data_IF_577563057459
#
_entry.id   IF_577563057459
#
_cell.length_a   1.000
_cell.length_b   1.000
_cell.length_c   1.000
_cell.angle_alpha   90.00
_cell.angle_beta   90.00
_cell.angle_gamma   90.00
#
_symmetry.space_group_name_H-M   'P 1'
#
loop_
_entity.id
_entity.type
_entity.pdbx_description
1 polymer ?
#
# COMPACT_ATOMS: atom_id res chain seq x y z
N UNK A 1 8.98 40.37 28.60
CA UNK A 1 7.78 39.56 27.60
C UNK A 1 6.62 39.31 28.32
N UNK A 2 5.55 39.41 28.02
CA UNK A 2 4.47 39.24 28.52
C UNK A 2 3.77 37.62 28.88
N UNK A 3 4.00 36.95 30.03
CA UNK A 3 3.55 35.79 30.49
C UNK A 3 2.16 34.89 29.98
N UNK A 4 1.32 36.47 30.06
CA UNK A 4 -0.04 35.87 28.99
C UNK A 4 -0.08 35.46 27.78
N UNK A 5 1.22 36.48 26.57
CA UNK A 5 1.31 36.14 25.43
C UNK A 5 2.06 34.81 25.17
N UNK A 6 2.87 34.73 25.94
CA UNK A 6 3.62 32.93 25.84
C UNK A 6 2.44 32.04 25.77
N UNK A 7 1.61 32.31 27.11
CA UNK A 7 0.99 31.12 27.28
C UNK A 7 -0.79 31.25 26.27
N UNK A 8 -0.80 32.06 25.70
CA UNK A 8 -1.52 32.12 24.40
C UNK A 8 -1.30 31.41 23.42
N UNK A 9 0.10 31.58 22.78
CA UNK A 9 0.72 31.13 22.24
C UNK A 9 1.21 29.07 22.13
N UNK A 10 1.49 29.38 24.05
CA UNK A 10 1.12 27.28 23.44
C UNK A 10 0.21 26.63 23.36
N UNK A 11 -0.79 27.52 23.93
CA UNK A 11 -2.30 27.06 24.20
C UNK A 11 -2.51 26.75 22.52
N UNK A 12 -2.41 27.79 21.44
CA UNK A 12 -2.33 27.74 20.05
C UNK A 12 -1.68 26.93 19.24
N UNK A 13 -0.20 26.42 19.58
CA UNK A 13 0.39 25.42 19.25
C UNK A 13 -0.43 23.89 19.58
N UNK A 14 -0.91 23.96 20.81
CA UNK A 14 -1.23 22.54 21.45
C UNK A 14 -2.69 22.28 20.53
N UNK A 15 -3.16 22.64 20.56
CA UNK A 15 -4.79 22.65 19.30
C UNK A 15 -4.56 23.14 18.08
N UNK A 16 -3.56 23.46 17.46
CA UNK A 16 -3.15 22.84 15.69
C UNK A 16 -2.43 21.53 15.22
N UNK A 17 -1.70 21.01 16.95
CA UNK A 17 -1.27 19.48 16.65
C UNK A 17 -2.23 18.91 17.24
N UNK A 18 -3.22 18.91 17.64
CA UNK A 18 -4.48 18.18 17.81
C UNK A 18 -5.55 17.84 17.10
N UNK A 19 -5.67 19.06 16.49
CA UNK A 19 -6.69 19.10 15.06
C UNK A 19 -6.02 18.50 13.88
N UNK A 20 -4.96 18.19 13.75
CA UNK A 20 -4.06 17.22 12.66
C UNK A 20 -5.05 16.34 12.03
N UNK A 21 -5.28 16.63 10.64
CA UNK A 21 -5.79 15.70 9.77
C UNK A 21 -5.00 14.42 10.39
N UNK A 22 -6.13 13.40 10.76
CA UNK A 22 -5.38 11.72 10.63
C UNK A 22 -5.70 11.12 8.60
N UNK A 23 -4.60 11.33 8.29
CA UNK A 23 -4.37 10.49 7.69
C UNK A 23 -4.38 9.49 7.55
N UNK A 24 -5.50 8.79 7.28
CA UNK A 24 -6.11 7.05 7.29
C UNK A 24 -5.82 6.81 5.46
N UNK A 25 -4.45 6.10 5.81
CA UNK A 25 -4.25 5.58 4.33
C UNK A 25 -5.13 4.97 4.39
N UNK A 26 -5.71 4.83 3.59
CA UNK A 26 -6.59 3.85 2.90
C UNK A 26 -6.05 2.37 2.20
N UNK A 27 -6.15 1.65 3.27
CA UNK A 27 -5.49 0.89 2.71
C UNK A 27 -6.50 -0.13 1.32
N UNK A 28 -6.06 0.21 -0.14
CA UNK A 28 -7.02 0.10 -1.27
C UNK A 28 -7.05 -1.51 -1.50
N UNK A 29 -7.41 -2.33 -1.64
CA UNK A 29 -7.89 -3.86 -2.18
C UNK A 29 -6.85 -3.46 -4.15
N UNK A 30 -6.02 -3.50 -3.61
CA UNK A 30 -5.00 -4.02 -4.91
C UNK A 30 -5.12 -5.15 -6.03
N UNK A 31 -5.44 -6.10 -5.38
CA UNK A 31 -5.93 -7.15 -6.01
C UNK A 31 -7.56 -7.33 -6.39
N UNK A 32 -7.91 -7.55 -7.29
CA UNK A 32 -9.36 -7.34 -8.25
C UNK A 32 -9.23 -9.04 -8.53
N UNK A 33 -8.80 -9.63 -9.18
CA UNK A 33 -8.35 -11.45 -8.95
C UNK A 33 -7.34 -11.92 -9.16
N UNK A 34 -7.68 -12.96 -8.37
CA UNK A 34 -6.00 -13.78 -8.57
C UNK A 34 -6.46 -15.37 -8.89
N UNK A 35 -5.88 -16.19 -9.64
CA UNK A 35 -6.44 -17.24 -10.22
C UNK A 35 -5.21 -18.11 -10.41
N UNK A 36 -5.20 -19.60 -10.10
CA UNK A 36 -4.26 -20.43 -9.90
C UNK A 36 -4.27 -21.74 -10.76
N UNK A 37 -3.73 -22.10 -11.87
CA UNK A 37 -4.13 -22.76 -12.26
C UNK A 37 -3.20 -24.09 -12.65
N UNK A 38 -3.25 -25.06 -12.51
CA UNK A 38 -2.07 -26.44 -12.48
C UNK A 38 -2.39 -27.26 -13.96
N UNK A 39 -1.66 -27.12 -14.59
CA UNK A 39 -1.44 -27.82 -15.94
C UNK A 39 -0.30 -28.60 -16.29
N UNK A 40 -0.51 -29.73 -16.77
CA UNK A 40 1.02 -30.51 -17.36
C UNK A 40 2.31 -30.10 -15.90
N UNK A 41 2.36 -30.41 -14.82
CA UNK A 41 2.99 -30.06 -13.86
C UNK A 41 3.68 -28.63 -13.67
N UNK A 42 2.79 -27.72 -14.14
CA UNK A 42 3.25 -26.47 -14.00
C UNK A 42 2.15 -25.51 -13.25
N UNK A 43 2.47 -24.72 -12.97
CA UNK A 43 1.32 -23.70 -12.05
C UNK A 43 1.49 -22.42 -12.67
N UNK A 44 0.62 -21.88 -13.29
CA UNK A 44 0.17 -20.68 -14.00
C UNK A 44 -0.67 -19.95 -12.96
N UNK A 45 -0.01 -18.68 -12.71
CA UNK A 45 0.00 -17.82 -12.08
C UNK A 45 -1.43 -16.39 -12.42
N UNK A 46 -2.31 -16.01 -12.25
CA UNK A 46 -2.96 -15.13 -13.04
C UNK A 46 -3.23 -14.00 -11.85
N UNK A 47 -2.98 -12.48 -11.76
CA UNK A 47 -3.88 -11.51 -11.06
C UNK A 47 -3.97 -10.43 -12.14
N UNK A 48 -5.40 -9.66 -11.40
CA UNK A 48 -5.48 -8.43 -11.91
C UNK A 48 -5.64 -7.52 -10.88
N UNK A 49 -4.92 -6.35 -10.83
CA UNK A 49 -4.47 -5.35 -10.02
C UNK A 49 -5.86 -4.45 -9.99
N UNK A 50 -6.61 -3.67 -9.48
CA UNK A 50 -7.47 -2.87 -9.68
C UNK A 50 -7.34 -1.95 -10.19
N UNK A 51 -8.10 -1.17 -11.37
CA UNK A 51 -7.44 0.28 -11.50
C UNK A 51 -7.68 1.23 -11.09
N UNK A 52 -6.75 1.85 -11.41
CA UNK A 52 -6.02 3.38 -10.63
C UNK A 52 -4.80 2.93 -9.60
N UNK A 53 -4.53 1.68 -9.33
CA UNK A 53 -3.28 1.48 -8.71
C UNK A 53 -2.23 1.24 -9.04
N UNK A 54 -0.97 1.70 -8.30
CA UNK A 54 0.00 1.63 -9.10
C UNK A 54 0.90 1.02 -8.20
N UNK A 55 1.51 0.12 -8.45
CA UNK A 55 2.75 -0.67 -7.69
C UNK A 55 4.32 -0.73 -8.50
N UNK A 56 5.20 -0.34 -7.47
CA UNK A 56 6.70 -1.22 -7.61
C UNK A 56 7.43 -2.21 -7.82
N UNK A 57 7.36 -2.93 -8.76
CA UNK A 57 6.81 -4.30 -9.05
C UNK A 57 6.33 -4.94 -8.54
N UNK A 58 6.35 -6.56 -8.91
CA UNK A 58 5.72 -7.66 -8.25
C UNK A 58 6.45 -8.36 -7.76
N UNK A 59 6.70 -8.96 -6.39
CA UNK A 59 7.39 -10.29 -5.89
C UNK A 59 6.40 -11.22 -5.79
N UNK A 60 7.08 -12.41 -5.91
CA UNK A 60 5.89 -13.54 -6.15
C UNK A 60 6.54 -14.53 -5.12
N UNK A 61 6.10 -14.50 -4.19
CA UNK A 61 6.35 -15.68 -2.47
C UNK A 61 5.05 -17.06 -2.86
N UNK A 62 6.22 -18.05 -2.93
CA UNK A 62 5.67 -19.18 -2.76
C UNK A 62 5.97 -19.51 -1.07
N UNK A 63 5.39 -20.60 -0.36
CA UNK A 63 5.01 -21.64 0.90
C UNK A 63 5.28 -23.13 0.17
N UNK A 64 6.16 -24.16 0.35
CA UNK A 64 6.38 -25.45 0.34
C UNK A 64 5.04 -26.50 1.96
N UNK A 65 4.98 -25.31 2.62
CA UNK A 65 4.09 -25.97 3.67
C UNK A 65 3.02 -24.62 4.00
N UNK A 66 2.79 -24.07 5.16
CA UNK A 66 1.78 -22.92 5.54
C UNK A 66 1.82 -21.69 5.95
N UNK A 67 3.34 -21.55 6.45
CA UNK A 67 3.56 -20.53 7.37
C UNK A 67 4.84 -19.93 7.04
N UNK A 68 5.77 -20.81 6.25
CA UNK A 68 7.03 -19.83 5.73
C UNK A 68 7.04 -19.60 4.45
N UNK A 69 7.03 -18.68 3.81
CA UNK A 69 6.87 -18.01 2.23
C UNK A 69 7.98 -17.90 1.52
N UNK A 70 9.08 -18.75 0.70
CA UNK A 70 10.14 -18.14 -0.02
C UNK A 70 9.93 -17.61 -1.23
N UNK A 71 10.87 -16.12 -1.81
CA UNK A 71 10.58 -15.31 -3.13
C UNK A 71 11.29 -17.01 -4.22
N UNK A 72 10.10 -16.43 -5.20
CA UNK A 72 10.18 -17.57 -6.64
C UNK A 72 10.53 -16.71 -7.62
N UNK A 73 10.15 -15.44 -7.73
CA UNK A 73 9.82 -14.23 -8.80
C UNK A 73 9.91 -13.26 -8.39
N UNK A 74 10.28 -12.25 -9.74
CA UNK A 74 10.16 -11.46 -9.14
C UNK A 74 9.81 -10.59 -10.86
N UNK A 75 8.64 -9.49 -11.09
CA UNK A 75 8.18 -8.53 -11.87
C UNK A 75 8.69 -7.43 -11.41
N UNK A 76 9.82 -6.72 -12.05
CA UNK A 76 10.15 -5.33 -11.88
C UNK A 76 9.22 -4.18 -12.64
N UNK A 77 9.47 -3.20 -12.28
CA UNK A 77 8.68 -2.43 -13.33
C UNK A 77 7.38 -1.32 -12.76
N UNK A 78 6.92 -0.69 -13.03
CA UNK A 78 6.05 0.16 -12.31
C UNK A 78 4.70 -0.74 -13.27
N UNK A 79 3.77 -1.27 -12.02
CA UNK A 79 2.01 -1.76 -13.03
C UNK A 79 1.12 -0.93 -12.84
N UNK A 80 0.27 -0.13 -13.81
CA UNK A 80 -0.78 0.56 -13.54
C UNK A 80 0.04 2.28 -14.46
N UNK A 81 -0.46 3.43 -13.90
CA UNK A 81 0.23 5.10 -14.18
C UNK A 81 0.71 5.32 -12.72
N UNK A 82 2.62 5.84 -13.31
CA UNK A 82 2.46 6.70 -11.99
C UNK A 82 2.91 8.29 -11.77
N UNK A 83 1.77 8.59 -12.68
CA UNK A 83 0.66 10.48 -12.60
C UNK A 83 -0.22 10.22 -11.98
N UNK A 84 -1.30 9.45 -12.56
CA UNK A 84 -2.20 9.92 -12.03
C UNK A 84 -3.04 7.97 -10.97
N UNK A 85 -4.03 7.94 -10.00
CA UNK A 85 -5.37 7.16 -10.03
C UNK A 85 -5.68 7.30 -10.69
N UNK A 86 -6.26 6.35 -11.78
CA UNK A 86 -7.17 6.28 -12.92
C UNK A 86 -8.03 5.89 -12.07
N UNK A 87 -9.40 6.84 -12.46
CA UNK A 87 -10.70 6.41 -11.55
C UNK A 87 -11.81 5.73 -11.57
#
# INVERSE_FOLDING_TARGET
MNATKTAKSFIIMILVFLAGPSLVAKETTVLNNFTVIKNNGKIYLRWVITSGSTCDGTKIYRSDGQINFTQIGDISGICGSSSSPVP
#
